data_IF_140919501090
#
_entry.id   IF_140919501090
#
_cell.length_a   1.000
_cell.length_b   1.000
_cell.length_c   1.000
_cell.angle_alpha   90.00
_cell.angle_beta   90.00
_cell.angle_gamma   90.00
#
_symmetry.space_group_name_H-M   'P 1'
#
loop_
_entity.id
_entity.type
_entity.pdbx_description
1 polymer ?
#
# COMPACT_ATOMS: atom_id res chain seq x y z
N UNK A 1 -23.77 -14.00 0.68
CA UNK A 1 -23.16 -13.06 -0.39
C UNK A 1 -22.80 -14.22 -1.53
N UNK A 2 -23.31 -14.28 -2.59
CA UNK A 2 -23.13 -14.74 -3.46
C UNK A 2 -21.48 -14.39 -4.29
N UNK A 3 -20.54 -15.31 -4.17
CA UNK A 3 -18.86 -15.15 -4.51
C UNK A 3 -19.06 -15.36 -6.19
N UNK A 4 -19.36 -14.69 -6.89
CA UNK A 4 -19.30 -14.73 -8.68
C UNK A 4 -17.64 -14.48 -8.62
N UNK A 5 -17.27 -15.17 -8.88
CA UNK A 5 -15.98 -15.49 -9.79
C UNK A 5 -16.25 -14.60 -11.52
N UNK A 6 -16.00 -12.98 -10.94
CA UNK A 6 -15.63 -12.39 -12.52
C UNK A 6 -14.02 -12.62 -12.50
N UNK A 7 -13.89 -13.15 -13.77
CA UNK A 7 -12.58 -12.67 -14.85
C UNK A 7 -12.31 -11.38 -15.05
N UNK A 8 -12.16 -10.60 -14.37
CA UNK A 8 -11.77 -9.27 -14.46
C UNK A 8 -10.35 -8.89 -15.57
N UNK A 9 -11.20 -8.82 -16.97
CA UNK A 9 -10.02 -8.51 -17.68
C UNK A 9 -9.37 -7.52 -17.61
N UNK A 10 -8.13 -7.45 -16.64
CA UNK A 10 -7.72 -6.85 -15.86
C UNK A 10 -6.46 -6.53 -16.76
N UNK A 11 -6.11 -5.90 -18.01
CA UNK A 11 -4.84 -5.59 -18.75
C UNK A 11 -3.62 -5.57 -18.32
N UNK A 12 -3.80 -5.34 -17.11
CA UNK A 12 -2.60 -5.45 -16.03
C UNK A 12 -2.07 -6.32 -15.53
N UNK A 13 -2.64 -6.89 -15.36
CA UNK A 13 -2.47 -8.60 -15.24
C UNK A 13 -1.39 -9.26 -16.29
N UNK A 14 -1.59 -8.65 -17.28
CA UNK A 14 -0.86 -9.13 -18.80
C UNK A 14 0.35 -8.59 -18.69
N UNK A 15 1.18 -9.61 -19.22
CA UNK A 15 2.86 -9.84 -19.22
C UNK A 15 3.27 -8.84 -20.17
N UNK A 16 2.35 -8.61 -21.07
CA UNK A 16 2.95 -7.53 -22.45
C UNK A 16 2.11 -6.20 -22.21
N UNK A 17 1.56 -5.89 -20.79
CA UNK A 17 0.78 -4.65 -20.86
C UNK A 17 2.33 -3.74 -20.70
N UNK A 18 1.70 -2.32 -21.56
CA UNK A 18 2.08 -1.11 -21.30
C UNK A 18 1.12 -0.39 -21.52
N UNK A 19 2.32 0.90 -20.35
CA UNK A 19 1.11 2.27 -20.47
C UNK A 19 1.21 3.20 -20.87
N UNK A 20 0.05 3.63 -21.37
CA UNK A 20 0.04 4.66 -22.54
C UNK A 20 0.69 5.78 -22.54
N UNK A 21 1.75 5.98 -21.04
CA UNK A 21 2.63 6.95 -21.43
C UNK A 21 3.89 6.23 -21.42
N UNK A 22 4.68 6.74 -22.55
CA UNK A 22 5.98 6.07 -22.84
C UNK A 22 6.78 6.06 -21.49
N UNK A 23 7.46 7.60 -20.87
CA UNK A 23 7.90 7.90 -19.52
C UNK A 23 7.29 6.82 -18.36
N UNK A 24 6.15 6.07 -17.97
CA UNK A 24 5.66 5.57 -17.09
C UNK A 24 6.48 4.54 -17.07
N UNK A 25 6.60 3.36 -18.84
CA UNK A 25 7.29 2.64 -19.21
C UNK A 25 8.70 2.96 -19.11
N UNK A 26 9.89 3.90 -19.50
CA UNK A 26 10.16 3.88 -19.22
C UNK A 26 11.21 3.55 -17.42
N UNK A 27 10.28 4.63 -16.46
CA UNK A 27 10.32 4.92 -15.09
C UNK A 27 10.62 3.17 -14.75
N UNK A 28 9.32 2.57 -15.02
CA UNK A 28 9.20 0.88 -14.75
C UNK A 28 10.52 0.02 -15.07
N UNK A 29 11.05 -0.17 -16.64
CA UNK A 29 12.19 -1.18 -16.71
C UNK A 29 13.53 0.00 -15.65
N UNK A 30 13.75 1.23 -15.51
CA UNK A 30 14.67 1.49 -14.75
C UNK A 30 14.89 1.31 -13.63
N UNK A 31 13.56 1.53 -12.72
CA UNK A 31 13.78 0.83 -11.45
C UNK A 31 13.96 -0.57 -11.16
N UNK A 32 13.14 -1.49 -12.24
CA UNK A 32 13.38 -2.79 -12.62
C UNK A 32 14.88 -3.41 -12.66
N UNK A 33 15.71 -2.73 -13.03
CA UNK A 33 17.11 -3.22 -13.09
C UNK A 33 18.03 -2.20 -12.15
N UNK A 34 17.84 -1.22 -11.83
CA UNK A 34 18.29 -0.33 -10.22
C UNK A 34 18.32 -1.19 -9.71
N UNK A 35 17.19 -1.48 -9.00
CA UNK A 35 16.66 -2.16 -7.18
C UNK A 35 16.76 -3.72 -7.89
N UNK A 36 17.59 -4.21 -9.35
CA UNK A 36 18.02 -5.66 -9.35
C UNK A 36 16.42 -6.71 -9.44
N UNK A 37 15.45 -6.32 -9.14
CA UNK A 37 14.63 -7.29 -9.28
C UNK A 37 14.49 -8.71 -9.88
N UNK A 38 14.39 -9.19 -8.94
CA UNK A 38 14.46 -10.93 -9.48
C UNK A 38 12.96 -11.41 -10.38
N UNK A 39 12.83 -12.53 -10.42
CA UNK A 39 11.69 -12.86 -11.50
C UNK A 39 10.09 -12.55 -11.02
N UNK A 40 10.17 -13.03 -9.31
CA UNK A 40 8.52 -12.70 -8.20
C UNK A 40 8.99 -11.18 -7.80
N UNK A 41 9.69 -11.18 -7.45
CA UNK A 41 9.59 -9.18 -7.00
C UNK A 41 9.40 -8.06 -8.86
N UNK A 42 10.10 -8.44 -9.44
CA UNK A 42 9.60 -7.90 -10.57
C UNK A 42 7.79 -8.02 -10.98
N UNK A 43 7.54 -9.04 -10.69
CA UNK A 43 6.06 -9.94 -11.41
C UNK A 43 4.92 -8.98 -10.35
N UNK A 44 5.37 -9.06 -8.90
CA UNK A 44 4.83 -8.24 -7.71
C UNK A 44 4.91 -6.50 -8.30
N UNK A 45 5.77 -6.24 -8.32
CA UNK A 45 6.01 -4.59 -8.91
C UNK A 45 5.42 -4.45 -9.98
N UNK A 46 5.65 -5.41 -11.25
CA UNK A 46 4.71 -4.86 -12.29
C UNK A 46 3.26 -4.96 -12.22
N UNK A 47 3.01 -5.87 -11.49
CA UNK A 47 1.19 -5.90 -11.21
C UNK A 47 0.61 -4.45 -10.78
N UNK A 48 1.25 -4.21 -9.56
CA UNK A 48 1.09 -2.79 -9.35
C UNK A 48 1.73 -1.70 -9.74
N UNK A 49 2.96 -1.81 -10.53
CA UNK A 49 2.77 -0.68 -11.70
C UNK A 49 2.00 -0.47 -12.51
N UNK A 50 1.71 -1.27 -13.19
CA UNK A 50 0.80 -1.26 -14.33
C UNK A 50 -0.66 -0.94 -14.17
N UNK A 51 -1.62 -1.41 -12.92
CA UNK A 51 -2.50 -0.88 -11.85
C UNK A 51 -2.50 0.59 -11.68
N UNK A 52 -1.52 1.14 -11.78
CA UNK A 52 -1.54 2.67 -11.12
C UNK A 52 -1.46 3.43 -12.55
N UNK A 53 -1.41 2.83 -13.69
CA UNK A 53 -1.14 3.62 -15.40
C UNK A 53 -2.53 3.50 -15.29
N UNK A 54 -3.79 2.52 -15.06
CA UNK A 54 -4.92 2.59 -15.51
C UNK A 54 -5.78 3.82 -14.92
N UNK A 55 -7.13 3.94 -16.02
CA UNK A 55 -7.70 5.02 -15.48
C UNK A 55 -8.81 4.24 -14.46
N UNK A 56 -8.66 4.85 -13.19
CA UNK A 56 -9.87 3.79 -12.50
C UNK A 56 -10.24 2.88 -12.25
N UNK A 57 -9.44 1.71 -12.48
CA UNK A 57 -8.99 0.42 -12.06
C UNK A 57 -9.60 0.34 -10.77
N UNK A 58 -10.52 -1.67 -10.94
CA UNK A 58 -10.97 -1.83 -9.60
C UNK A 58 -10.21 -1.79 -8.62
N UNK A 59 -10.56 -2.07 -7.50
CA UNK A 59 -9.41 -2.36 -6.44
C UNK A 59 -8.47 -3.36 -6.47
N UNK A 60 -7.54 -2.93 -6.61
CA UNK A 60 -6.07 -4.01 -5.75
C UNK A 60 -6.33 -4.52 -4.53
N UNK A 61 -6.51 -5.77 -4.63
CA UNK A 61 -6.59 -6.55 -3.36
C UNK A 61 -5.25 -7.75 -3.31
N UNK A 62 -3.94 -7.33 -2.63
CA UNK A 62 -3.03 -8.08 -2.97
C UNK A 62 -2.21 -8.29 -1.24
N UNK A 63 -1.72 -9.43 -1.42
CA UNK A 63 -1.13 -10.19 -0.66
C UNK A 63 0.45 -10.64 -1.10
N UNK A 64 1.34 -9.90 -0.77
CA UNK A 64 2.70 -10.54 -0.81
C UNK A 64 3.46 -11.37 -0.14
N UNK A 65 3.50 -12.69 0.20
CA UNK A 65 3.76 -13.66 0.74
C UNK A 65 5.02 -13.73 0.18
N UNK A 66 5.61 -14.73 1.08
CA UNK A 66 7.72 -15.31 1.42
C UNK A 66 7.85 -15.57 1.96
N UNK A 67 8.77 -16.49 2.95
CA UNK A 67 9.71 -16.54 3.81
C UNK A 67 10.61 -15.48 3.94
N UNK A 68 11.25 -14.87 5.62
CA UNK A 68 11.15 -14.06 5.43
C UNK A 68 13.21 -14.39 4.64
N UNK A 69 13.78 -12.78 4.64
CA UNK A 69 14.84 -12.98 3.83
C UNK A 69 14.13 -13.05 1.77
N UNK A 70 13.23 -13.07 1.25
CA UNK A 70 12.78 -13.21 0.37
C UNK A 70 13.11 -11.71 -0.67
N UNK A 71 13.01 -10.68 0.16
CA UNK A 71 13.52 -9.22 -0.45
C UNK A 71 12.15 -8.85 -0.88
N UNK A 72 10.80 -9.30 -0.21
CA UNK A 72 9.47 -8.52 0.39
C UNK A 72 9.56 -6.87 -0.24
N UNK A 73 10.74 -6.36 1.13
CA UNK A 73 10.90 -4.84 1.57
C UNK A 73 11.60 -4.84 0.27
N UNK A 74 12.26 -4.92 -0.77
CA UNK A 74 12.95 -4.35 -2.32
C UNK A 74 11.71 -4.15 -3.02
N UNK A 75 10.87 -5.06 -3.25
CA UNK A 75 9.59 -4.63 -3.91
C UNK A 75 8.93 -3.24 -3.19
N UNK A 76 9.22 -2.69 -2.32
CA UNK A 76 8.32 -1.30 -1.77
C UNK A 76 9.10 -0.53 -1.74
N UNK A 77 10.33 -1.03 -1.72
CA UNK A 77 11.66 -0.25 -1.91
C UNK A 77 11.24 0.24 -3.72
N UNK A 78 11.02 -0.30 -4.47
CA UNK A 78 11.14 0.06 -5.67
C UNK A 78 9.82 0.87 -5.92
N UNK A 79 8.66 0.39 -5.58
CA UNK A 79 7.32 0.73 -5.76
C UNK A 79 7.47 2.48 -5.35
N UNK A 80 8.28 3.18 -3.88
CA UNK A 80 8.52 4.00 -3.23
C UNK A 80 9.17 4.71 -4.13
N UNK A 81 10.22 4.34 -4.90
CA UNK A 81 11.04 5.09 -5.48
C UNK A 81 10.19 5.34 -7.16
N UNK A 82 9.28 4.73 -7.71
CA UNK A 82 9.06 4.49 -8.53
C UNK A 82 7.38 5.65 -8.38
N UNK A 83 6.81 5.77 -7.31
CA UNK A 83 6.21 6.95 -6.87
C UNK A 83 6.72 7.80 -6.82
N UNK A 84 8.13 8.05 -6.62
CA UNK A 84 8.91 9.23 -6.65
C UNK A 84 8.94 9.96 -7.71
N UNK A 85 9.53 8.77 -8.41
CA UNK A 85 9.96 9.38 -9.93
C UNK A 85 8.71 9.74 -10.63
N UNK A 86 7.88 9.14 -10.27
CA UNK A 86 6.47 10.24 -11.16
C UNK A 86 5.85 11.37 -10.26
N UNK A 87 6.45 11.91 -9.35
CA UNK A 87 6.38 12.83 -8.79
C UNK A 87 4.78 13.04 -8.02
N UNK A 88 4.79 11.83 -8.02
CA UNK A 88 3.18 11.06 -7.41
C UNK A 88 4.09 10.48 -5.63
N UNK A 89 4.26 10.93 -4.72
CA UNK A 89 4.39 9.99 -3.61
C UNK A 89 3.58 9.93 -2.61
N UNK A 90 2.58 10.52 -2.70
CA UNK A 90 1.60 10.61 -1.76
C UNK A 90 0.31 9.54 -2.25
N UNK A 91 0.70 8.94 -3.30
CA UNK A 91 -0.15 8.13 -3.74
C UNK A 91 -0.07 6.26 -3.02
N UNK A 92 1.13 6.63 -2.19
CA UNK A 92 1.90 5.45 -1.49
C UNK A 92 2.13 5.73 -0.48
N UNK A 93 1.21 5.06 0.31
CA UNK A 93 1.87 4.82 2.34
C UNK A 93 2.19 3.37 2.55
N UNK A 94 3.10 3.15 3.20
CA UNK A 94 3.33 2.05 4.08
C UNK A 94 3.04 2.11 5.64
N UNK A 95 2.95 1.11 6.48
CA UNK A 95 1.33 1.12 7.29
C UNK A 95 2.30 0.26 8.04
N UNK A 96 2.60 -0.28 9.07
CA UNK A 96 3.09 -1.75 10.31
C UNK A 96 2.42 -1.40 11.29
N UNK A 97 2.56 -2.91 11.73
CA UNK A 97 2.00 -2.93 13.43
C UNK A 97 3.00 -2.38 14.51
N UNK A 98 4.32 -1.90 14.05
CA UNK A 98 5.12 -1.65 15.13
C UNK A 98 5.62 -0.46 14.38
N UNK A 99 5.98 0.24 15.27
CA UNK A 99 7.44 1.51 14.98
C UNK A 99 8.39 1.22 14.34
N UNK A 100 9.42 0.43 14.74
CA UNK A 100 10.33 -0.59 13.70
C UNK A 100 10.16 -1.04 12.78
N UNK A 101 9.06 -1.90 12.54
CA UNK A 101 8.75 -2.08 11.05
C UNK A 101 8.08 -1.03 9.92
N UNK A 102 7.81 0.57 10.37
CA UNK A 102 7.16 1.03 10.39
C UNK A 102 8.42 1.95 9.56
N UNK A 103 9.38 2.50 10.25
CA UNK A 103 10.52 2.79 10.58
C UNK A 103 11.81 2.19 9.29
N UNK A 104 11.57 1.13 8.95
CA UNK A 104 12.50 0.28 7.89
C UNK A 104 12.14 0.93 6.15
N UNK A 105 10.77 1.25 6.64
CA UNK A 105 10.48 1.65 5.09
C UNK A 105 9.98 2.84 4.65
N UNK A 106 10.43 3.95 6.06
CA UNK A 106 10.17 5.10 6.18
C UNK A 106 8.58 5.30 6.40
N UNK A 107 7.43 4.17 6.82
CA UNK A 107 6.39 4.47 7.23
C UNK A 107 5.48 4.70 8.64
N UNK A 108 4.66 4.47 8.58
CA UNK A 108 3.66 4.95 9.72
C UNK A 108 3.13 3.72 10.25
N UNK A 109 2.74 3.83 11.91
CA UNK A 109 2.13 2.76 12.47
C UNK A 109 0.88 2.36 11.62
N UNK A 110 -0.21 1.81 11.86
CA UNK A 110 -1.12 1.90 11.07
C UNK A 110 -2.32 2.39 12.51
N UNK A 111 -1.74 2.07 13.89
CA UNK A 111 -2.76 3.25 14.76
C UNK A 111 -2.71 4.48 14.67
N UNK A 112 -0.97 4.95 14.08
CA UNK A 112 -1.25 6.58 14.29
C UNK A 112 -1.59 7.14 12.60
N UNK A 113 -1.58 6.18 11.45
CA UNK A 113 -1.98 6.80 10.42
C UNK A 113 -3.77 7.00 10.28
N UNK A 114 -4.32 5.34 11.23
CA UNK A 114 -5.59 5.88 10.85
C UNK A 114 -6.49 6.11 12.09
N UNK A 115 -5.72 6.88 13.15
CA UNK A 115 -6.64 7.28 14.25
C UNK A 115 -6.61 6.27 14.81
N UNK A 116 -6.45 5.32 14.84
CA UNK A 116 -7.27 3.59 15.93
C UNK A 116 -6.27 4.21 17.06
N UNK A 117 -7.37 3.96 18.02
CA UNK A 117 -6.82 3.97 19.54
C UNK A 117 -6.99 2.63 20.02
N UNK A 118 -5.41 2.06 20.59
CA UNK A 118 -5.62 0.75 21.25
C UNK A 118 -5.96 0.89 22.79
N UNK A 119 -6.98 0.66 22.90
CA UNK A 119 -7.42 0.32 24.02
C UNK A 119 -8.21 2.20 24.21
N UNK A 120 -9.67 2.22 24.48
CA UNK A 120 -10.87 2.24 25.83
C UNK A 120 -10.65 1.76 26.85
N UNK A 121 -9.51 1.42 27.38
CA UNK A 121 -9.83 1.34 29.04
C UNK A 121 -10.74 2.68 29.42
N UNK A 122 -11.50 2.41 30.01
CA UNK A 122 -12.40 3.48 30.93
C UNK A 122 -11.23 3.97 31.95
N UNK A 123 -11.65 5.04 31.57
CA UNK A 123 -11.03 6.83 32.52
C UNK A 123 -10.46 7.63 31.60
N UNK A 124 -11.07 9.27 31.42
CA UNK A 124 -10.07 10.26 31.51
C UNK A 124 -9.12 10.66 30.67
N UNK A 125 -9.34 10.36 29.41
CA UNK A 125 -8.31 10.82 28.25
C UNK A 125 -8.85 12.34 27.44
N UNK A 126 -8.57 13.29 27.58
CA UNK A 126 -8.55 14.33 27.13
C UNK A 126 -9.33 14.33 25.52
N UNK A 127 -10.60 14.60 25.60
CA UNK A 127 -11.44 14.42 24.50
C UNK A 127 -10.86 15.67 23.36
N UNK A 128 -9.94 15.14 22.68
CA UNK A 128 -9.80 15.87 21.12
C UNK A 128 -11.04 15.67 20.16
N UNK A 129 -11.56 16.50 19.81
CA UNK A 129 -12.93 16.67 19.41
C UNK A 129 -12.68 15.39 18.24
N UNK A 130 -13.79 14.71 18.69
CA UNK A 130 -13.91 13.48 16.93
C UNK A 130 -13.95 14.18 15.77
N UNK A 131 -14.75 15.42 15.35
CA UNK A 131 -14.88 16.08 14.16
C UNK A 131 -12.87 16.51 13.62
N UNK A 132 -11.89 16.83 14.83
CA UNK A 132 -10.61 17.21 14.58
C UNK A 132 -10.01 16.24 13.25
N UNK A 133 -10.32 15.10 14.69
CA UNK A 133 -9.27 14.05 14.53
C UNK A 133 -9.62 13.07 12.61
N UNK A 134 -11.00 13.45 12.71
CA UNK A 134 -11.74 12.86 11.28
C UNK A 134 -11.17 13.71 10.33
N UNK A 135 -11.31 15.20 10.45
CA UNK A 135 -10.43 16.19 9.61
C UNK A 135 -8.71 15.93 9.38
N UNK A 136 -8.36 15.46 10.35
CA UNK A 136 -6.54 15.12 10.25
C UNK A 136 -6.72 13.93 9.04
N UNK A 137 -7.10 12.72 9.90
CA UNK A 137 -6.85 10.98 8.95
C UNK A 137 -7.75 12.27 7.66
N UNK A 138 -8.47 12.08 7.32
CA UNK A 138 -9.04 12.65 6.07
C UNK A 138 -7.54 13.42 5.05
N UNK A 139 -7.18 14.71 5.52
CA UNK A 139 -6.45 15.13 4.94
C UNK A 139 -4.70 14.16 4.91
N UNK A 140 -4.63 13.43 5.76
CA UNK A 140 -3.62 12.38 5.85
C UNK A 140 -3.97 11.42 4.31
N UNK A 141 -4.96 10.50 4.39
CA UNK A 141 -5.37 9.75 3.66
C UNK A 141 -5.68 10.64 1.92
N UNK A 142 -5.70 11.60 2.26
CA UNK A 142 -6.25 12.60 0.85
C UNK A 142 -5.21 12.21 -0.05
N UNK A 143 -5.68 12.08 -1.43
CA UNK A 143 -4.69 11.86 -2.52
C UNK A 143 -4.11 10.00 -2.47
N UNK A 144 -4.34 9.40 -1.98
CA UNK A 144 -3.72 8.21 -1.88
C UNK A 144 -4.52 6.60 -1.67
N UNK A 145 -4.01 6.53 -2.81
CA UNK A 145 -4.69 5.14 -3.81
C UNK A 145 -4.32 3.68 -3.61
N UNK A 146 -2.97 3.93 -2.68
CA UNK A 146 -2.43 2.40 -2.16
C UNK A 146 -1.64 2.61 -0.63
N UNK A 147 -2.08 1.93 0.01
CA UNK A 147 -1.97 1.60 1.21
C UNK A 147 -1.11 -0.01 1.42
N UNK A 148 0.22 0.10 1.84
CA UNK A 148 1.30 -1.40 1.80
C UNK A 148 0.70 -1.60 3.52
N UNK A 149 0.55 -2.71 3.83
CA UNK A 149 0.73 -3.42 4.88
C UNK A 149 1.96 -3.99 5.29
N UNK A 150 3.14 -4.01 5.95
CA UNK A 150 4.33 -4.90 6.18
C UNK A 150 3.48 -5.59 7.91
N UNK A 151 4.20 -6.60 7.91
CA UNK A 151 4.64 -7.54 8.65
C UNK A 151 2.90 -8.08 9.11
N UNK A 152 1.69 -8.12 8.11
CA UNK A 152 0.67 -7.91 7.97
C UNK A 152 0.41 -9.56 9.42
N UNK A 153 1.22 -10.42 9.27
CA UNK A 153 0.85 -11.79 10.16
C UNK A 153 0.83 -11.05 11.94
N UNK A 154 1.58 -10.05 12.28
CA UNK A 154 1.04 -9.61 13.77
C UNK A 154 -0.10 -8.90 13.49
N UNK A 155 -1.00 -8.50 12.65
CA UNK A 155 -1.78 -8.24 12.84
C UNK A 155 -2.95 -8.90 13.08
N UNK A 156 -4.30 -8.55 14.31
CA UNK A 156 -5.12 -9.61 14.67
C UNK A 156 -6.35 -9.50 13.87
N UNK A 157 -7.45 -10.01 13.76
CA UNK A 157 -8.79 -10.07 13.14
C UNK A 157 -9.29 -8.78 13.28
N UNK A 158 -9.77 -8.78 14.36
CA UNK A 158 -10.34 -7.53 14.40
C UNK A 158 -9.51 -6.04 14.44
N UNK A 159 -8.08 -5.84 14.76
CA UNK A 159 -7.68 -4.93 13.98
C UNK A 159 -7.67 -4.32 12.44
N UNK A 160 -7.61 -5.55 11.45
CA UNK A 160 -7.58 -5.47 10.25
C UNK A 160 -9.11 -5.28 9.74
N UNK A 161 -10.17 -5.55 10.42
CA UNK A 161 -11.79 -5.46 10.50
C UNK A 161 -11.50 -3.56 10.82
N UNK A 162 -10.59 -2.96 11.92
CA UNK A 162 -11.15 -1.84 12.01
C UNK A 162 -10.21 -1.06 11.50
N UNK A 163 -9.20 -1.28 10.62
CA UNK A 163 -8.31 -0.45 9.74
C UNK A 163 -8.98 -0.99 8.46
N UNK A 164 -10.34 -1.77 7.80
CA UNK A 164 -10.72 -1.73 6.57
C UNK A 164 -11.96 -0.66 7.28
N UNK A 165 -12.64 -0.82 8.44
CA UNK A 165 -13.66 0.29 8.67
C UNK A 165 -13.13 1.85 8.44
N UNK A 166 -11.71 2.27 8.58
CA UNK A 166 -11.33 3.35 8.08
C UNK A 166 -11.05 3.75 6.87
N UNK A 167 -10.68 3.18 6.01
CA UNK A 167 -10.65 3.36 4.72
C UNK A 167 -12.07 3.11 4.00
#
# INVERSE_FOLDING_TARGET
>A
MHNQVKIVDAEYFKYNFKAKRKEANMIRDDIIKEFHLNKDQTRAFKIIANHAACVKPPQLKMYLGGMGGTGKSQVIRALIEMFHRKKESHRFIVLAPTGTAAALLNGSTYHSALGIRINDSKEGGIHGNKADTIYELKSKLSGVDYIFIDEVSMIACHELYSISARL
#
